data_IF_411697544187
#
_entry.id   IF_411697544187
#
_cell.length_a   1.000
_cell.length_b   1.000
_cell.length_c   1.000
_cell.angle_alpha   90.00
_cell.angle_beta   90.00
_cell.angle_gamma   90.00
#
_symmetry.space_group_name_H-M   'P 1'
#
loop_
_entity.id
_entity.type
_entity.pdbx_description
1 polymer ?
#
# COMPACT_ATOMS: atom_id res chain seq x y z
N UNK A 1 -39.71 -13.67 -2.92
CA UNK A 1 -37.93 -13.78 -4.15
C UNK A 1 -37.26 -12.77 -3.40
N UNK A 2 -36.16 -12.78 -2.65
CA UNK A 2 -35.14 -12.49 -2.14
C UNK A 2 -33.98 -11.74 -2.88
N UNK A 3 -34.35 -10.13 -3.12
CA UNK A 3 -33.29 -9.87 -3.75
C UNK A 3 -32.21 -9.73 -2.85
N UNK A 4 -31.25 -10.44 -3.21
CA UNK A 4 -29.75 -10.78 -2.42
C UNK A 4 -29.41 -9.54 -2.86
N UNK A 5 -29.38 -8.40 -2.28
CA UNK A 5 -28.53 -7.08 -2.84
C UNK A 5 -26.82 -7.35 -2.65
N UNK A 6 -26.43 -7.30 -3.64
CA UNK A 6 -24.68 -7.39 -4.12
C UNK A 6 -24.03 -6.50 -4.01
N UNK A 7 -23.77 -6.55 -2.24
CA UNK A 7 -22.78 -5.30 -1.46
C UNK A 7 -21.56 -5.04 -2.64
N UNK A 8 -21.21 -3.59 -2.82
CA UNK A 8 -20.22 -3.40 -3.94
C UNK A 8 -19.09 -3.77 -3.42
N UNK A 9 -18.16 -4.04 -4.82
CA UNK A 9 -16.45 -4.67 -3.96
C UNK A 9 -15.74 -3.28 -2.92
N UNK A 10 -16.74 -1.85 -2.95
CA UNK A 10 -15.80 -1.04 -1.82
C UNK A 10 -16.22 -1.47 -0.33
N UNK A 11 -18.19 -1.12 -0.61
CA UNK A 11 -18.21 -1.84 1.36
C UNK A 11 -18.04 -3.13 1.72
N UNK A 12 -17.24 -4.03 0.74
CA UNK A 12 -16.53 -5.00 1.50
C UNK A 12 -15.22 -4.84 1.67
N UNK A 13 -14.54 -3.84 1.01
CA UNK A 13 -13.31 -3.80 1.22
C UNK A 13 -13.48 -2.65 2.85
N UNK A 14 -14.41 -1.73 2.91
CA UNK A 14 -14.66 -0.87 4.09
C UNK A 14 -14.56 -1.78 5.30
N UNK A 15 -15.99 -3.04 4.86
CA UNK A 15 -16.16 -3.58 5.95
C UNK A 15 -14.87 -4.21 6.60
N UNK A 16 -13.78 -5.03 5.92
CA UNK A 16 -13.12 -5.96 6.28
C UNK A 16 -11.93 -5.10 7.21
N UNK A 17 -11.50 -3.35 6.44
CA UNK A 17 -11.20 -2.63 7.42
C UNK A 17 -11.62 -1.65 8.23
N UNK A 18 -12.68 -1.50 8.87
CA UNK A 18 -13.53 -1.25 9.52
C UNK A 18 -13.18 -2.37 11.17
N UNK A 19 -12.19 -3.33 10.97
CA UNK A 19 -11.98 -4.05 12.37
C UNK A 19 -10.19 -4.11 12.63
N UNK A 20 -9.86 -2.80 12.68
CA UNK A 20 -8.66 -2.34 12.60
C UNK A 20 -7.52 -3.56 13.38
N UNK A 21 -7.87 -3.94 14.42
CA UNK A 21 -6.77 -5.18 15.16
C UNK A 21 -6.54 -6.17 14.48
N UNK A 22 -7.71 -6.55 13.60
CA UNK A 22 -7.66 -7.72 12.58
C UNK A 22 -6.51 -7.72 11.19
N UNK A 23 -6.22 -6.27 11.39
CA UNK A 23 -5.78 -6.50 10.03
C UNK A 23 -3.94 -5.69 10.31
N UNK A 24 -4.02 -4.84 11.53
CA UNK A 24 -3.04 -4.31 11.90
C UNK A 24 -2.25 -5.61 12.77
N UNK A 25 -2.74 -6.30 13.50
CA UNK A 25 -1.97 -6.92 14.71
C UNK A 25 -1.21 -8.37 13.57
N UNK A 26 -1.65 -9.23 12.80
CA UNK A 26 -0.96 -10.08 12.10
C UNK A 26 -0.10 -9.44 11.08
N UNK A 27 -0.20 -7.93 10.75
CA UNK A 27 0.79 -7.70 9.65
C UNK A 27 1.73 -6.57 9.73
N UNK A 28 2.17 -6.65 11.68
CA UNK A 28 3.04 -5.42 11.72
C UNK A 28 4.37 -5.47 11.52
N UNK A 29 4.92 -6.68 11.29
CA UNK A 29 6.48 -6.52 10.45
C UNK A 29 6.55 -6.21 9.49
N UNK A 30 5.09 -6.17 8.28
CA UNK A 30 5.11 -6.31 7.11
C UNK A 30 4.79 -4.35 6.90
N UNK A 31 4.44 -3.95 7.67
CA UNK A 31 4.25 -2.73 8.02
C UNK A 31 5.00 -1.29 8.09
N UNK A 32 5.87 -2.35 9.39
CA UNK A 32 7.26 -1.82 9.54
C UNK A 32 8.41 -1.86 8.52
N UNK A 33 8.49 -3.10 7.42
CA UNK A 33 8.76 -3.01 5.96
C UNK A 33 8.31 -1.80 5.36
N UNK A 34 7.58 -2.04 4.74
CA UNK A 34 7.03 -0.54 4.35
C UNK A 34 7.14 0.75 4.66
N UNK A 35 7.00 0.78 6.11
CA UNK A 35 7.24 2.23 6.54
C UNK A 35 8.81 2.54 6.36
N UNK A 36 9.64 1.72 6.41
CA UNK A 36 11.40 1.58 6.73
C UNK A 36 11.44 2.10 4.87
N UNK A 37 10.96 1.15 4.36
CA UNK A 37 11.53 1.35 2.51
C UNK A 37 10.91 3.22 2.26
N UNK A 38 9.82 3.21 2.67
CA UNK A 38 9.19 4.57 2.39
C UNK A 38 10.04 5.77 2.99
N UNK A 39 10.73 5.60 4.15
CA UNK A 39 11.06 6.59 5.22
C UNK A 39 12.32 6.63 4.55
N UNK A 40 13.39 5.22 3.88
CA UNK A 40 14.67 5.16 2.91
C UNK A 40 14.92 5.84 0.99
N UNK A 41 13.41 5.81 0.88
CA UNK A 41 12.89 5.88 -0.72
C UNK A 41 12.78 7.33 -0.36
N UNK A 42 12.58 8.02 0.63
CA UNK A 42 12.44 9.88 0.76
C UNK A 42 13.38 10.28 1.39
N UNK A 43 14.33 9.82 1.96
CA UNK A 43 15.41 10.00 3.09
C UNK A 43 16.26 11.48 2.66
N UNK A 44 16.47 11.93 1.39
CA UNK A 44 16.84 12.91 1.00
C UNK A 44 16.08 14.33 0.30
N UNK A 45 14.74 13.79 0.52
CA UNK A 45 13.72 14.55 -0.09
C UNK A 45 12.63 15.50 1.03
N UNK A 46 12.43 16.33 0.66
CA UNK A 46 11.68 17.44 1.08
C UNK A 46 10.25 17.57 -0.19
N UNK A 47 9.02 17.75 0.73
CA UNK A 47 7.77 17.82 -0.27
C UNK A 47 6.54 18.97 0.74
N UNK A 48 6.46 19.84 -0.55
CA UNK A 48 5.25 20.50 0.31
C UNK A 48 4.13 19.78 0.06
N UNK A 49 3.56 19.11 -0.11
CA UNK A 49 2.25 18.28 -0.34
C UNK A 49 2.32 16.75 -0.56
N UNK A 50 1.92 16.10 0.61
CA UNK A 50 1.94 14.24 0.55
C UNK A 50 0.79 14.02 0.42
N UNK A 51 0.27 13.44 -0.31
CA UNK A 51 -0.92 12.59 -0.61
C UNK A 51 -0.76 10.99 0.23
N UNK A 52 -1.45 9.87 0.87
CA UNK A 52 -1.04 8.94 1.44
C UNK A 52 -2.91 8.29 1.11
N UNK A 53 -2.50 7.33 -0.21
CA UNK A 53 -3.75 6.60 -0.42
C UNK A 53 -3.68 5.55 0.13
N UNK A 54 -5.00 5.15 0.87
CA UNK A 54 -5.61 4.22 1.50
C UNK A 54 -4.31 3.88 2.73
N UNK A 55 -4.36 4.92 3.82
CA UNK A 55 -3.68 5.81 4.85
C UNK A 55 -3.30 4.72 5.87
N UNK A 56 -4.51 3.74 5.94
CA UNK A 56 -4.84 2.93 6.96
C UNK A 56 -4.44 3.98 8.76
N UNK A 57 -4.22 3.33 9.23
CA UNK A 57 -3.68 4.13 10.70
C UNK A 57 -2.98 5.43 10.84
N UNK A 58 -1.84 5.56 9.52
CA UNK A 58 -0.84 6.63 9.13
C UNK A 58 0.33 6.19 9.77
N UNK A 59 0.55 5.01 9.67
CA UNK A 59 1.67 4.25 10.25
C UNK A 59 2.79 4.54 9.01
N UNK A 60 2.98 4.68 7.95
CA UNK A 60 3.61 4.86 6.82
C UNK A 60 3.67 6.06 6.49
N UNK A 61 3.08 7.24 6.31
CA UNK A 61 2.64 8.38 6.11
C UNK A 61 3.07 9.43 6.84
N UNK A 62 2.23 9.54 8.14
CA UNK A 62 3.12 10.53 9.35
C UNK A 62 4.62 10.73 9.75
N UNK A 63 5.19 9.32 9.61
CA UNK A 63 6.82 9.63 9.90
C UNK A 63 7.51 10.81 8.66
N UNK A 64 6.31 10.99 7.59
CA UNK A 64 7.15 11.83 6.73
C UNK A 64 6.78 13.39 7.10
N UNK A 65 6.13 13.44 8.54
CA UNK A 65 5.36 14.93 8.34
C UNK A 65 6.73 15.91 8.60
N UNK A 66 7.78 15.26 9.11
CA UNK A 66 9.05 16.76 9.69
C UNK A 66 9.48 16.92 7.96
N UNK A 67 9.41 16.23 7.13
CA UNK A 67 9.81 16.37 5.58
C UNK A 67 8.85 17.07 4.61
N UNK A 68 7.85 17.27 4.85
CA UNK A 68 6.29 17.78 4.10
C UNK A 68 5.71 19.15 4.80
N UNK A 69 5.36 19.73 4.47
CA UNK A 69 4.40 20.85 4.58
C UNK A 69 2.95 20.54 4.91
N UNK A 70 2.43 19.78 3.75
CA UNK A 70 1.05 19.31 4.54
C UNK A 70 0.83 17.90 3.88
N UNK A 71 -0.01 17.12 4.57
CA UNK A 71 -0.14 15.83 4.53
C UNK A 71 -1.77 15.55 4.42
N UNK A 72 -2.03 15.06 2.96
CA UNK A 72 -3.18 14.39 2.98
C UNK A 72 -3.98 12.77 3.37
N UNK A 73 -4.51 12.62 4.09
CA UNK A 73 -4.60 11.41 4.76
C UNK A 73 -6.13 10.48 4.45
N UNK A 74 -5.88 9.87 3.07
CA UNK A 74 -7.32 9.37 2.46
C UNK A 74 -7.17 7.87 2.57
N UNK A 75 -8.65 7.65 3.30
CA UNK A 75 -9.26 6.37 3.54
C UNK A 75 -10.62 5.74 3.73
N UNK A 76 -10.85 4.82 3.04
CA UNK A 76 -12.48 4.15 2.89
C UNK A 76 -13.21 3.63 4.59
N UNK A 77 -12.17 3.36 5.35
CA UNK A 77 -12.54 3.14 6.60
C UNK A 77 -12.10 4.13 7.85
N UNK A 78 -13.29 4.93 8.15
CA UNK A 78 -13.36 5.90 9.30
C UNK A 78 -12.47 5.32 10.39
N UNK A 79 -12.92 3.87 10.86
CA UNK A 79 -11.98 3.60 12.48
C UNK A 79 -10.66 3.92 11.88
N UNK A 80 -9.97 2.86 10.90
CA UNK A 80 -8.79 3.48 10.35
C UNK A 80 -8.05 4.61 10.86
N UNK A 81 -9.21 5.87 10.01
CA UNK A 81 -8.42 7.54 10.17
C UNK A 81 -9.04 7.88 11.13
N UNK A 82 -9.92 7.02 12.34
CA UNK A 82 -9.72 7.21 13.63
C UNK A 82 -8.68 6.98 14.37
N UNK A 83 -8.30 5.87 14.12
CA UNK A 83 -6.75 5.57 14.91
C UNK A 83 -5.43 6.65 14.04
N UNK A 84 -5.59 7.05 13.03
CA UNK A 84 -4.77 7.75 12.15
C UNK A 84 -4.85 9.51 12.91
N UNK A 85 -5.84 9.68 13.02
CA UNK A 85 -6.16 11.05 13.71
C UNK A 85 -5.57 10.93 15.04
N UNK A 86 -5.37 10.24 16.02
CA UNK A 86 -4.98 9.51 17.22
C UNK A 86 -3.49 9.72 17.00
N UNK A 87 -2.78 9.48 16.03
CA UNK A 87 -1.53 9.33 15.52
C UNK A 87 -0.83 10.82 15.26
N UNK A 88 -1.92 11.73 14.78
CA UNK A 88 -1.11 13.24 14.55
C UNK A 88 -0.63 13.74 15.75
N UNK A 89 0.80 14.25 15.43
CA UNK A 89 1.37 15.35 16.34
C UNK A 89 0.07 16.30 16.62
N UNK A 90 0.18 16.85 17.71
CA UNK A 90 -0.53 18.11 18.13
C UNK A 90 -0.07 19.30 17.99
N UNK A 91 1.02 19.23 17.64
CA UNK A 91 1.76 20.54 17.32
C UNK A 91 1.37 20.33 15.28
N UNK A 92 1.30 19.35 14.95
CA UNK A 92 0.82 19.34 13.25
C UNK A 92 -0.77 19.45 12.74
N UNK A 93 -1.69 19.17 13.52
CA UNK A 93 -2.82 18.98 13.37
C UNK A 93 -3.34 19.66 12.71
N UNK A 94 -2.43 21.08 11.94
CA UNK A 94 -3.33 21.91 10.87
C UNK A 94 -2.55 21.65 9.80
N UNK A 95 -1.38 20.52 9.73
CA UNK A 95 -0.62 20.57 8.66
C UNK A 95 -1.21 18.87 7.71
N UNK A 96 -2.45 18.34 8.55
CA UNK A 96 -2.89 17.06 8.15
C UNK A 96 -4.54 17.38 7.63
N UNK A 97 -4.82 16.79 6.57
CA UNK A 97 -5.78 16.95 6.52
C UNK A 97 -6.44 15.08 6.28
N UNK A 98 -7.81 14.90 6.96
CA UNK A 98 -8.40 13.85 6.44
C UNK A 98 -9.28 13.19 6.08
N UNK A 99 -9.23 12.68 4.87
CA UNK A 99 -10.94 12.47 3.88
C UNK A 99 -11.12 11.17 3.73
N UNK A 100 -12.25 10.70 4.45
CA UNK A 100 -13.02 9.20 4.36
C UNK A 100 -13.53 9.68 3.37
N UNK A 101 -13.32 8.21 2.30
CA UNK A 101 -14.01 8.36 1.02
C UNK A 101 -13.18 7.23 -0.15
N UNK A 102 -13.85 7.39 -1.35
CA UNK A 102 -13.17 6.22 -2.21
C UNK A 102 -11.73 7.48 -2.99
N UNK A 103 -10.85 6.79 -3.23
CA UNK A 103 -9.79 7.82 -3.80
C UNK A 103 -10.07 7.77 -5.03
N UNK A 104 -11.06 7.34 -5.80
CA UNK A 104 -11.68 8.01 -7.44
C UNK A 104 -12.37 8.98 -7.37
N UNK A 105 -12.98 8.98 -6.16
CA UNK A 105 -13.91 9.89 -5.83
C UNK A 105 -13.94 11.19 -5.02
N UNK A 106 -12.68 11.19 -5.01
CA UNK A 106 -12.03 12.24 -3.77
C UNK A 106 -12.28 13.30 -4.32
N UNK A 107 -12.32 13.80 -5.44
CA UNK A 107 -12.40 15.42 -5.97
C UNK A 107 -11.04 16.26 -5.87
N UNK A 108 -9.97 15.54 -5.55
CA UNK A 108 -8.73 16.30 -5.38
C UNK A 108 -8.35 17.16 -6.53
N UNK A 109 -7.95 17.99 -6.60
CA UNK A 109 -7.00 18.97 -7.32
C UNK A 109 -6.09 18.20 -8.24
N UNK A 110 -5.83 18.53 -9.78
CA UNK A 110 -4.84 17.83 -10.39
C UNK A 110 -3.75 18.44 -10.44
N UNK A 111 -2.52 18.27 -10.66
CA UNK A 111 -1.06 18.65 -10.28
C UNK A 111 -1.12 19.07 -8.98
N UNK A 112 -0.91 18.11 -7.70
CA UNK A 112 -1.44 18.96 -6.43
C UNK A 112 -0.50 18.36 -5.32
N UNK A 113 0.20 17.11 -6.10
CA UNK A 113 1.09 16.67 -4.83
C UNK A 113 2.65 16.37 -5.55
N UNK A 114 3.64 16.64 -4.41
CA UNK A 114 4.99 16.17 -4.91
C UNK A 114 5.21 14.83 -4.67
N UNK A 115 4.51 13.82 -3.51
CA UNK A 115 4.96 13.01 -3.02
C UNK A 115 3.33 12.10 -3.08
N UNK A 116 2.95 10.74 -3.51
CA UNK A 116 2.16 10.33 -3.82
C UNK A 116 2.40 8.98 -3.05
N UNK A 117 1.53 8.24 -1.78
CA UNK A 117 1.92 6.86 -1.24
C UNK A 117 0.42 5.95 -2.18
N UNK A 118 0.56 4.79 -2.74
CA UNK A 118 -0.38 3.60 -2.92
C UNK A 118 0.44 2.58 -2.34
N UNK A 119 0.29 2.14 -1.43
CA UNK A 119 0.81 1.21 -0.50
C UNK A 119 -0.48 0.48 -0.21
N UNK A 120 0.18 -0.61 -0.12
CA UNK A 120 -0.88 -2.16 0.00
C UNK A 120 -2.61 -1.77 -0.50
N UNK A 121 -2.81 -1.17 -1.72
CA UNK A 121 -4.02 -0.67 -1.92
C UNK A 121 -4.36 -1.50 -3.36
N UNK A 122 -3.56 -1.37 -4.59
CA UNK A 122 -4.11 -1.75 -5.51
C UNK A 122 -4.48 -3.40 -6.01
N UNK A 123 -4.20 -3.98 -5.05
CA UNK A 123 -5.20 -5.48 -4.54
C UNK A 123 -7.03 -5.45 -4.31
N UNK A 124 -7.32 -3.63 -3.83
CA UNK A 124 -8.11 -3.87 -3.44
C UNK A 124 -9.07 -3.14 -4.17
N UNK A 125 -8.99 -1.96 -4.83
CA UNK A 125 -9.01 -1.17 -5.93
C UNK A 125 -10.38 -2.08 -7.01
N UNK A 126 -11.27 -1.34 -7.53
CA UNK A 126 -11.78 -1.86 -8.85
C UNK A 126 -11.07 -2.08 -10.13
N UNK A 127 -10.77 -0.67 -10.31
CA UNK A 127 -9.46 -0.71 -11.36
C UNK A 127 -7.96 -0.26 -11.52
N UNK A 128 -6.68 -1.36 -11.19
CA UNK A 128 -5.84 -0.43 -11.31
C UNK A 128 -5.24 0.28 -11.71
N UNK A 129 -5.55 0.01 -13.21
CA UNK A 129 -5.37 1.16 -14.26
C UNK A 129 -6.31 1.81 -14.17
N UNK A 130 -7.00 2.67 -13.52
CA UNK A 130 -7.95 4.16 -13.41
C UNK A 130 -7.13 4.64 -11.93
N UNK A 131 -7.12 4.15 -10.84
CA UNK A 131 -6.08 4.23 -9.85
C UNK A 131 -4.90 4.54 -10.14
N UNK A 132 -3.88 4.16 -11.28
CA UNK A 132 -2.44 5.08 -11.58
C UNK A 132 -2.90 6.06 -12.67
N UNK A 133 -4.00 5.97 -13.24
CA UNK A 133 -4.12 6.66 -14.19
C UNK A 133 -4.47 8.28 -13.31
N UNK A 134 -5.18 7.89 -12.13
CA UNK A 134 -5.92 8.90 -11.33
C UNK A 134 -4.50 9.85 -10.49
N UNK A 135 -3.85 8.94 -9.80
CA UNK A 135 -2.72 9.35 -9.30
C UNK A 135 -1.80 9.61 -10.35
N UNK A 136 -1.43 9.64 -11.70
CA UNK A 136 -0.81 10.76 -12.55
C UNK A 136 -1.29 12.10 -12.78
N UNK A 137 -2.64 11.93 -12.64
CA UNK A 137 -3.46 13.01 -12.94
C UNK A 137 -3.26 14.50 -11.61
N UNK A 138 -2.98 13.45 -10.35
CA UNK A 138 -2.72 14.29 -9.75
C UNK A 138 -1.47 14.52 -9.06
N UNK A 139 -0.62 14.13 -9.65
CA UNK A 139 1.17 14.11 -9.24
C UNK A 139 1.49 15.45 -10.33
N UNK A 140 2.01 16.46 -9.59
CA UNK A 140 2.71 17.34 -10.21
C UNK A 140 4.40 16.82 -11.45
N UNK A 141 4.34 17.74 -12.56
CA UNK A 141 5.48 17.83 -12.82
C UNK A 141 6.80 17.70 -11.70
N UNK A 142 7.33 16.48 -11.87
CA UNK A 142 8.76 16.56 -10.96
C UNK A 142 8.53 15.38 -9.47
N UNK A 143 7.32 15.05 -9.77
CA UNK A 143 6.64 14.30 -8.62
C UNK A 143 7.21 12.70 -8.07
N UNK A 144 7.19 12.65 -6.87
CA UNK A 144 7.62 10.59 -6.37
C UNK A 144 6.44 10.23 -6.43
N UNK A 145 5.80 9.17 -6.46
CA UNK A 145 5.30 7.73 -6.20
C UNK A 145 5.73 6.74 -6.02
N UNK A 146 5.31 6.52 -4.99
CA UNK A 146 5.62 4.97 -3.97
C UNK A 146 4.42 4.36 -4.10
N UNK A 147 4.95 3.57 -4.96
CA UNK A 147 3.81 2.41 -5.64
C UNK A 147 4.12 0.59 -4.99
N UNK A 148 3.32 0.12 -3.94
CA UNK A 148 3.19 -1.40 -3.43
C UNK A 148 2.31 -1.78 -4.43
N UNK A 149 2.63 -3.46 -5.21
CA UNK A 149 1.38 -4.70 -5.06
C UNK A 149 2.44 -5.85 -4.64
N UNK A 150 1.67 -6.61 -4.82
CA UNK A 150 2.31 -8.25 -4.53
C UNK A 150 1.62 -8.91 -6.25
N UNK A 151 2.93 -9.26 -7.09
CA UNK A 151 3.21 -9.98 -8.36
C UNK A 151 2.72 -11.56 -7.98
N UNK A 152 1.27 -11.81 -7.92
CA UNK A 152 0.69 -13.07 -8.06
C UNK A 152 1.09 -13.98 -9.06
N UNK A 153 1.80 -13.77 -9.69
CA UNK A 153 2.19 -14.75 -11.11
C UNK A 153 3.41 -15.07 -10.72
N UNK A 154 4.55 -14.33 -9.89
CA UNK A 154 5.92 -14.83 -9.77
C UNK A 154 5.83 -16.32 -8.89
N UNK A 155 6.96 -17.06 -9.37
CA UNK A 155 7.31 -18.31 -9.24
C UNK A 155 7.08 -19.27 -7.73
N UNK A 156 6.68 -18.20 -6.62
CA UNK A 156 6.28 -18.28 -5.40
C UNK A 156 5.00 -17.85 -5.15
N UNK A 157 4.50 -17.40 -6.07
CA UNK A 157 2.63 -16.69 -5.78
C UNK A 157 2.58 -17.55 -6.33
N UNK A 158 2.42 -18.51 -6.98
CA UNK A 158 1.73 -20.05 -7.09
C UNK A 158 1.41 -21.15 -6.86
N UNK A 159 2.49 -21.25 -5.54
CA UNK A 159 1.91 -22.17 -4.40
C UNK A 159 1.30 -21.83 -3.60
N UNK A 160 1.53 -20.20 -3.47
CA UNK A 160 0.07 -19.09 -2.45
C UNK A 160 -1.09 -19.41 -3.08
N UNK A 161 -1.32 -19.09 -4.09
CA UNK A 161 -2.37 -19.25 -4.74
C UNK A 161 -3.41 -20.36 -4.76
N UNK A 162 -2.66 -21.90 -4.75
CA UNK A 162 -2.90 -23.15 -5.07
C UNK A 162 -3.40 -22.97 -3.30
N UNK A 163 -2.15 -23.00 -1.98
CA UNK A 163 -2.67 -23.09 -0.77
C UNK A 163 -4.03 -22.32 -0.77
N UNK A 164 -4.06 -21.22 -0.92
CA UNK A 164 -5.66 -19.74 -0.95
C UNK A 164 -6.93 -20.66 -1.31
N UNK A 165 -6.48 -21.06 -2.62
CA UNK A 165 -7.47 -22.17 -3.28
C UNK A 165 -8.22 -22.78 -2.13
N UNK A 166 -7.11 -23.82 -1.76
CA UNK A 166 -7.26 -24.89 -0.97
C UNK A 166 -8.09 -24.54 0.86
N UNK A 167 -7.49 -23.31 0.82
CA UNK A 167 -8.07 -22.62 2.15
C UNK A 167 -9.58 -21.97 2.17
N UNK A 168 -10.03 -21.52 0.70
CA UNK A 168 -11.13 -21.04 0.43
C UNK A 168 -12.40 -21.98 0.56
N UNK A 169 -12.09 -23.41 0.46
CA UNK A 169 -12.93 -24.20 0.66
C UNK A 169 -13.44 -24.16 1.83
N UNK A 170 -12.66 -23.54 2.76
CA UNK A 170 -12.96 -23.54 4.31
C UNK A 170 -13.21 -22.62 4.50
N UNK A 171 -12.80 -21.35 3.95
CA UNK A 171 -12.67 -19.93 4.55
C UNK A 171 -12.87 -19.09 3.31
N UNK A 172 -14.45 -18.94 2.95
CA UNK A 172 -14.39 -18.06 1.71
C UNK A 172 -13.79 -16.42 2.18
N UNK A 173 -13.09 -15.82 1.46
CA UNK A 173 -13.06 -14.77 1.44
C UNK A 173 -13.98 -13.72 1.19
N UNK A 174 -14.14 -12.25 1.68
CA UNK A 174 -15.19 -11.68 1.72
C UNK A 174 -15.31 -11.02 0.20
N UNK A 175 -14.49 -10.93 -0.32
CA UNK A 175 -14.22 -10.20 -1.88
C UNK A 175 -12.69 -10.59 -2.47
N UNK A 176 -12.62 -11.07 -3.76
CA UNK A 176 -12.10 -10.92 -4.44
C UNK A 176 -10.59 -10.21 -5.07
N UNK A 177 -9.57 -10.22 -4.41
CA UNK A 177 -8.54 -9.33 -4.31
C UNK A 177 -7.90 -9.26 -5.79
N UNK A 178 -7.37 -8.73 -6.46
CA UNK A 178 -6.74 -8.11 -8.03
C UNK A 178 -5.38 -8.96 -8.34
N UNK A 179 -5.54 -9.98 -8.83
CA UNK A 179 -4.00 -10.77 -9.29
C UNK A 179 -3.62 -10.27 -10.33
N UNK A 180 -2.62 -9.45 -9.92
CA UNK A 180 -1.49 -7.95 -10.35
C UNK A 180 -0.61 -8.83 -10.69
N UNK A 181 -0.34 -8.63 -12.13
CA UNK A 181 1.32 -9.04 -12.78
C UNK A 181 2.01 -7.78 -13.03
N UNK A 182 3.40 -7.74 -12.60
CA UNK A 182 4.60 -6.98 -12.46
C UNK A 182 4.55 -6.37 -14.07
N UNK A 183 4.55 -6.94 -14.58
CA UNK A 183 4.74 -6.05 -16.33
C UNK A 183 3.79 -5.24 -16.95
N UNK A 184 2.69 -5.99 -16.49
CA UNK A 184 1.19 -4.56 -16.67
C UNK A 184 1.66 -3.72 -15.94
N UNK A 185 1.15 -3.64 -14.68
CA UNK A 185 1.45 -2.58 -13.63
C UNK A 185 2.66 -1.46 -14.05
N UNK A 186 3.67 -1.95 -14.32
CA UNK A 186 5.15 -1.03 -14.78
C UNK A 186 4.53 -0.71 -15.91
N UNK A 187 3.68 -0.99 -17.32
CA UNK A 187 3.30 -0.73 -18.05
C UNK A 187 2.55 0.40 -18.23
N UNK A 188 1.45 0.35 -17.40
CA UNK A 188 0.60 1.44 -16.94
C UNK A 188 1.26 2.22 -16.77
N UNK A 189 2.71 2.38 -15.06
CA UNK A 189 2.94 3.23 -15.21
C UNK A 189 3.91 4.59 -16.00
N UNK A 190 4.19 3.26 -16.81
CA UNK A 190 5.04 4.02 -18.04
C UNK A 190 4.20 4.56 -19.20
N UNK A 191 2.83 4.56 -19.61
CA UNK A 191 1.85 4.69 -20.26
C UNK A 191 1.02 6.05 -19.08
N UNK A 192 1.18 6.32 -18.19
CA UNK A 192 0.65 7.12 -17.70
C UNK A 192 2.15 8.41 -17.10
N UNK A 193 2.95 8.10 -17.88
CA UNK A 193 4.31 9.26 -17.96
C UNK A 193 5.21 8.88 -16.66
N UNK A 194 5.27 7.74 -16.08
CA UNK A 194 5.97 7.07 -14.69
C UNK A 194 7.22 6.26 -15.24
N UNK A 195 8.80 7.27 -14.93
CA UNK A 195 9.74 6.47 -14.51
C UNK A 195 10.39 5.64 -13.54
N UNK A 196 10.53 4.51 -13.60
CA UNK A 196 11.08 3.59 -11.98
C UNK A 196 12.95 4.24 -11.92
N UNK A 197 12.74 4.71 -10.80
CA UNK A 197 13.81 5.25 -10.36
C UNK A 197 14.29 4.30 -9.65
N UNK A 198 13.92 3.23 -8.18
CA UNK A 198 14.40 2.76 -7.50
C UNK A 198 13.16 1.32 -6.66
N UNK A 199 13.83 0.40 -6.59
CA UNK A 199 12.93 -0.76 -6.31
C UNK A 199 13.28 -1.64 -5.44
N UNK A 200 12.72 -1.91 -4.01
CA UNK A 200 12.60 -3.11 -3.33
C UNK A 200 11.98 -4.09 -3.36
N UNK A 201 12.65 -4.83 -3.51
CA UNK A 201 11.51 -6.16 -3.79
C UNK A 201 11.92 -7.28 -2.06
N UNK A 202 10.94 -7.84 -1.85
CA UNK A 202 10.73 -8.81 -0.33
C UNK A 202 9.62 -9.99 -0.86
N UNK A 203 9.34 -10.93 0.01
CA UNK A 203 8.31 -11.65 -0.17
C UNK A 203 8.03 -12.42 1.84
N UNK A 204 7.09 -12.66 1.02
CA UNK A 204 6.44 -13.03 3.13
C UNK A 204 7.24 -14.48 3.05
N UNK A 205 7.52 -15.07 4.05
CA UNK A 205 8.13 -15.80 4.23
C UNK A 205 6.98 -16.97 4.21
N UNK A 206 7.71 -18.91 4.20
CA UNK A 206 6.86 -19.71 3.21
C UNK A 206 5.62 -20.01 4.21
N UNK A 207 4.43 -20.25 3.42
CA UNK A 207 3.06 -20.66 3.80
C UNK A 207 3.31 -21.46 5.34
N UNK A 208 2.95 -21.09 6.44
CA UNK A 208 2.20 -21.32 7.20
C UNK A 208 3.44 -21.00 8.90
N UNK A 209 4.75 -20.12 8.46
CA UNK A 209 5.30 -19.65 9.18
C UNK A 209 4.99 -18.47 10.16
N UNK A 210 3.66 -17.60 9.68
CA UNK A 210 3.34 -17.29 10.89
C UNK A 210 2.38 -17.63 11.86
N UNK A 211 2.29 -19.40 11.99
CA UNK A 211 1.90 -20.30 13.10
C UNK A 211 3.38 -20.39 13.98
N UNK A 212 4.33 -20.43 13.84
CA UNK A 212 4.95 -20.94 14.56
C UNK A 212 6.15 -19.32 14.69
N UNK A 213 6.09 -17.90 13.83
CA UNK A 213 6.98 -17.38 14.01
C UNK A 213 5.94 -16.06 14.21
N UNK A 214 6.55 -15.21 15.39
CA UNK A 214 5.96 -13.77 16.38
C UNK A 214 6.25 -13.29 14.72
N UNK A 215 5.40 -11.59 15.45
CA UNK A 215 5.98 -10.88 14.40
C UNK A 215 7.24 -10.37 14.05
N UNK A 216 8.13 -9.75 15.23
CA UNK A 216 9.04 -9.66 15.29
C UNK A 216 10.63 -10.90 14.58
N UNK A 217 10.04 -11.81 14.78
CA UNK A 217 10.77 -13.11 14.32
C UNK A 217 10.91 -12.91 12.64
N UNK A 218 9.27 -12.75 12.18
CA UNK A 218 9.03 -12.60 11.00
C UNK A 218 9.77 -11.61 10.57
N UNK A 219 10.09 -10.13 11.12
CA UNK A 219 10.66 -9.29 10.57
C UNK A 219 12.09 -9.72 10.27
N UNK A 220 13.17 -10.15 11.58
CA UNK A 220 13.92 -10.06 11.65
C UNK A 220 14.55 -11.13 10.15
N UNK A 221 13.73 -12.39 9.90
CA UNK A 221 13.78 -13.24 8.97
C UNK A 221 13.58 -12.83 7.21
N UNK A 222 12.79 -11.75 7.58
CA UNK A 222 12.91 -11.09 5.98
C UNK A 222 13.88 -9.97 5.98
N UNK A 223 13.94 -10.00 6.89
CA UNK A 223 15.50 -8.07 6.68
C UNK A 223 16.80 -9.07 6.49
N UNK A 224 16.91 -10.32 7.21
CA UNK A 224 18.39 -11.25 7.30
C UNK A 224 17.98 -11.64 5.30
N UNK A 225 16.99 -12.15 4.73
CA UNK A 225 17.01 -12.50 3.42
C UNK A 225 17.04 -11.34 2.62
N UNK A 226 16.29 -10.53 2.62
CA UNK A 226 16.31 -9.00 2.05
C UNK A 226 17.06 -7.91 2.12
N UNK A 227 17.35 -7.70 2.94
CA UNK A 227 18.58 -6.58 3.47
C UNK A 227 17.30 -5.56 3.62
N UNK A 228 18.01 -4.31 3.72
CA UNK A 228 17.34 -2.98 3.73
C UNK A 228 17.41 -2.73 2.27
N UNK A 229 16.09 -1.57 2.12
CA UNK A 229 16.37 -1.34 0.72
C UNK A 229 17.03 -0.94 -0.31
N UNK A 230 18.03 -0.22 0.62
CA UNK A 230 18.95 0.52 -0.52
C UNK A 230 19.97 -0.87 -0.52
N UNK A 231 20.26 -1.70 -0.14
CA UNK A 231 21.09 -2.90 0.06
C UNK A 231 20.57 -4.50 -0.32
N UNK A 232 19.17 -4.11 -1.06
CA UNK A 232 18.38 -5.46 -1.65
C UNK A 232 18.88 -6.65 -1.97
N UNK A 233 18.90 -7.76 -0.87
CA UNK A 233 19.43 -8.99 -1.15
C UNK A 233 18.29 -9.90 -1.45
N UNK A 234 18.63 -11.12 -2.36
CA UNK A 234 17.82 -12.15 -2.83
C UNK A 234 16.65 -11.79 -3.43
N UNK A 235 16.31 -10.34 -3.93
CA UNK A 235 15.41 -9.26 -4.53
C UNK A 235 14.71 -10.68 -5.80
N UNK A 236 15.47 -11.49 -6.28
CA UNK A 236 14.94 -12.89 -7.21
C UNK A 236 13.63 -13.40 -6.04
N UNK A 237 14.14 -13.68 -5.10
CA UNK A 237 13.23 -14.48 -4.54
C UNK A 237 11.41 -13.60 -4.42
N UNK A 238 11.54 -12.01 -4.18
CA UNK A 238 10.76 -11.50 -3.78
C UNK A 238 9.55 -11.23 -4.67
N UNK A 239 8.32 -11.56 -3.99
CA UNK A 239 6.91 -11.22 -4.54
C UNK A 239 6.19 -10.01 -4.60
N UNK A 240 6.78 -9.23 -3.51
CA UNK A 240 6.14 -8.18 -3.37
C UNK A 240 7.04 -6.92 -3.44
N UNK A 241 6.51 -6.06 -4.45
CA UNK A 241 7.33 -5.03 -4.86
C UNK A 241 6.92 -3.82 -4.35
N UNK A 242 8.19 -2.87 -3.93
CA UNK A 242 7.77 -1.16 -3.78
C UNK A 242 8.63 -0.51 -4.77
N UNK A 243 7.68 -0.32 -5.21
CA UNK A 243 8.56 0.92 -6.48
C UNK A 243 8.34 2.51 -6.18
N UNK A 244 9.56 3.24 -5.92
CA UNK A 244 9.90 4.59 -6.31
C UNK A 244 9.95 5.34 -7.64
N UNK A 245 8.89 5.66 -8.30
CA UNK A 245 8.86 5.99 -9.89
C UNK A 245 8.61 7.81 -9.39
N UNK A 246 8.93 7.86 -10.68
CA UNK A 246 9.42 9.47 -11.09
C UNK A 246 8.45 10.41 -11.88
N UNK A 247 7.25 11.32 -12.19
CA UNK A 247 6.90 11.71 -13.42
C UNK A 247 8.02 13.38 -13.47
N UNK A 248 8.71 12.54 -14.71
CA UNK A 248 9.93 13.95 -15.36
C UNK A 248 8.74 15.48 -15.14
#
# INVERSE_FOLDING_TARGET
MTETTMTSKIEQVRSLFDTPDKYLCPRRFDIQIRMETVKQFTETLTFDRVLDIGCGNGSISLPLLPRCKHLTLLDLSSKMLGLARKNIPSDRLNDVDVINGSFIDSNLGPQSFDLILCVGVLAHVDSPAATVAEIARLAKPGAWVILEFTDSFHFWGVPVVLYQKLLKLLRPEPYALNRLRRMQILRLCRENGFETSAVYRYGLPPLGSSMFAGQEEMYKITRYLFGPSDRNRNAWLGNQFIYRLHRP
#
